data_IF_381502127436
#
_entry.id   IF_381502127436
#
_cell.length_a   1.000
_cell.length_b   1.000
_cell.length_c   1.000
_cell.angle_alpha   90.00
_cell.angle_beta   90.00
_cell.angle_gamma   90.00
#
_symmetry.space_group_name_H-M   'P 1'
#
loop_
_entity.id
_entity.type
_entity.pdbx_description
1 polymer ?
#
# COMPACT_ATOMS: atom_id res chain seq x y z
N UNK A 1 -6.45 10.69 -46.76
CA UNK A 1 -6.26 11.18 -45.29
C UNK A 1 -6.73 9.48 -44.30
N UNK A 2 -5.26 9.06 -44.26
CA UNK A 2 -5.95 7.61 -43.30
C UNK A 2 -6.14 8.50 -42.12
N UNK A 3 -7.78 7.76 -41.55
CA UNK A 3 -8.39 8.62 -40.16
C UNK A 3 -7.46 7.43 -39.27
N UNK A 4 -6.71 8.20 -37.95
CA UNK A 4 -5.89 7.66 -36.94
C UNK A 4 -7.16 6.27 -36.78
N UNK A 5 -6.56 4.83 -36.23
CA UNK A 5 -7.46 3.96 -35.49
C UNK A 5 -7.78 5.03 -34.40
N UNK A 6 -9.24 5.25 -34.43
CA UNK A 6 -9.79 5.36 -32.91
C UNK A 6 -9.34 4.15 -31.83
N UNK A 7 -8.18 4.62 -30.70
CA UNK A 7 -8.15 3.61 -29.61
C UNK A 7 -9.27 3.53 -29.04
N UNK A 8 -10.12 2.33 -29.07
CA UNK A 8 -11.66 2.47 -27.99
C UNK A 8 -10.87 2.76 -26.70
N UNK A 9 -11.92 3.64 -26.10
CA UNK A 9 -11.11 3.71 -24.27
C UNK A 9 -11.21 2.51 -23.71
N UNK A 10 -12.26 1.42 -23.98
CA UNK A 10 -12.33 0.26 -23.35
C UNK A 10 -10.79 -0.59 -23.38
N UNK A 11 -9.78 -0.20 -24.26
CA UNK A 11 -8.37 -0.73 -23.96
C UNK A 11 -8.31 -0.27 -23.35
N UNK A 12 -8.04 0.90 -23.00
CA UNK A 12 -7.10 1.87 -21.80
C UNK A 12 -7.69 1.13 -20.47
N UNK A 13 -8.74 1.31 -20.04
CA UNK A 13 -9.71 0.57 -19.26
C UNK A 13 -9.07 -0.44 -19.28
N UNK A 14 -8.79 -1.69 -19.20
CA UNK A 14 -8.77 -3.13 -19.34
C UNK A 14 -7.01 -2.86 -18.78
N UNK A 15 -6.07 -2.36 -19.76
CA UNK A 15 -5.02 -2.00 -19.24
C UNK A 15 -4.42 -1.56 -17.96
N UNK A 16 -5.61 -0.65 -17.59
CA UNK A 16 -5.47 0.48 -16.12
C UNK A 16 -5.60 -0.75 -15.31
N UNK A 17 -6.68 -1.28 -15.62
CA UNK A 17 -7.23 -2.69 -14.21
C UNK A 17 -6.33 -3.68 -14.10
N UNK A 18 -5.60 -3.98 -15.52
CA UNK A 18 -4.59 -5.30 -15.09
C UNK A 18 -3.26 -5.04 -14.69
N UNK A 19 -2.80 -3.57 -14.97
CA UNK A 19 -1.65 -2.88 -14.44
C UNK A 19 -2.01 -2.78 -12.64
N UNK A 20 -3.32 -2.39 -12.24
CA UNK A 20 -3.65 -2.46 -11.21
C UNK A 20 -3.85 -3.54 -10.18
N UNK A 21 -4.30 -4.66 -10.87
CA UNK A 21 -4.04 -6.12 -10.43
C UNK A 21 -2.97 -6.60 -9.82
N UNK A 22 -2.21 -7.04 -11.16
CA UNK A 22 -0.67 -7.44 -11.16
C UNK A 22 -0.17 -6.61 -10.35
N UNK A 23 -0.14 -5.61 -9.61
CA UNK A 23 1.09 -4.38 -9.40
C UNK A 23 0.11 -4.78 -7.54
N UNK A 24 -1.28 -5.36 -7.30
CA UNK A 24 -1.64 -5.32 -5.95
C UNK A 24 -1.22 -6.80 -5.69
N UNK A 25 -1.83 -7.90 -6.73
CA UNK A 25 -0.57 -8.88 -6.31
C UNK A 25 1.07 -9.33 -5.87
N UNK A 26 1.32 -7.77 -6.81
CA UNK A 26 2.69 -8.12 -6.15
C UNK A 26 3.18 -7.45 -4.94
N UNK A 27 2.88 -6.37 -4.99
CA UNK A 27 2.53 -5.31 -3.52
C UNK A 27 2.31 -5.92 -1.97
N UNK A 28 0.93 -6.49 -2.36
CA UNK A 28 0.71 -7.09 -1.09
C UNK A 28 1.18 -8.32 0.00
N UNK A 29 1.47 -9.16 -0.87
CA UNK A 29 2.95 -9.99 0.17
C UNK A 29 4.33 -9.26 0.31
N UNK A 30 4.58 -8.59 -0.60
CA UNK A 30 5.74 -7.71 0.29
C UNK A 30 5.90 -7.18 1.47
N UNK A 31 4.52 -5.96 1.38
CA UNK A 31 3.83 -5.71 2.72
C UNK A 31 2.95 -6.30 3.59
N UNK A 32 2.66 -7.17 3.04
CA UNK A 32 2.81 -8.27 4.64
C UNK A 32 3.80 -9.19 5.02
N UNK A 33 5.11 -9.37 4.00
CA UNK A 33 6.33 -9.85 4.69
C UNK A 33 6.71 -8.81 5.31
N UNK A 34 7.22 -7.34 5.04
CA UNK A 34 7.03 -6.00 5.45
C UNK A 34 7.15 -6.09 7.17
N UNK A 35 5.48 -6.26 7.28
CA UNK A 35 4.65 -6.26 8.88
C UNK A 35 5.25 -7.52 9.37
N UNK A 36 5.77 -8.41 9.10
CA UNK A 36 6.06 -9.92 9.62
C UNK A 36 7.58 -9.45 10.20
N UNK A 37 8.66 -9.22 9.49
CA UNK A 37 9.92 -9.00 9.43
C UNK A 37 9.87 -7.60 11.02
N UNK A 38 9.15 -7.00 10.86
CA UNK A 38 9.14 -5.79 11.47
C UNK A 38 9.09 -6.02 12.75
N UNK A 39 7.50 -6.52 12.93
CA UNK A 39 7.16 -7.25 14.16
C UNK A 39 8.33 -7.94 15.16
N UNK A 40 8.70 -8.88 14.14
CA UNK A 40 9.81 -9.57 15.01
C UNK A 40 11.26 -8.72 15.58
N UNK A 41 11.45 -7.99 14.26
CA UNK A 41 12.71 -7.30 14.86
C UNK A 41 12.15 -6.02 16.09
N UNK A 42 11.38 -5.45 16.50
CA UNK A 42 10.34 -5.03 17.51
C UNK A 42 10.57 -5.96 18.62
N UNK A 43 10.65 -7.01 18.15
CA UNK A 43 10.36 -8.13 19.62
C UNK A 43 11.59 -8.47 19.83
N UNK A 44 13.02 -8.39 18.74
CA UNK A 44 14.00 -8.68 19.37
C UNK A 44 14.73 -7.43 19.74
N UNK A 45 14.63 -6.15 19.39
CA UNK A 45 14.95 -5.50 19.84
C UNK A 45 14.62 -4.38 21.16
N UNK A 46 13.26 -4.70 20.94
CA UNK A 46 12.89 -3.94 23.05
C UNK A 46 11.88 -5.26 23.06
N UNK A 47 12.25 -6.35 23.55
CA UNK A 47 11.22 -7.33 24.08
C UNK A 47 10.47 -7.57 25.35
N UNK A 48 9.71 -7.94 25.21
CA UNK A 48 8.93 -7.86 26.43
C UNK A 48 9.05 -8.10 28.01
N UNK A 49 9.20 -7.26 28.75
CA UNK A 49 9.72 -7.58 29.81
C UNK A 49 8.66 -8.07 30.84
N UNK A 50 9.46 -9.24 31.97
CA UNK A 50 8.62 -9.47 32.64
C UNK A 50 7.32 -8.66 33.41
N UNK A 51 6.22 -8.51 34.06
CA UNK A 51 5.29 -7.60 34.15
C UNK A 51 5.64 -6.49 35.73
N UNK A 52 6.82 -7.32 36.23
CA UNK A 52 7.41 -6.55 37.67
C UNK A 52 8.49 -5.23 36.58
N UNK A 53 9.10 -5.75 35.76
CA UNK A 53 10.11 -4.89 35.06
C UNK A 53 9.63 -3.64 33.67
N UNK A 54 8.14 -3.94 33.88
CA UNK A 54 7.54 -2.76 32.85
C UNK A 54 7.78 -0.84 33.61
N UNK A 55 8.78 -0.59 32.44
CA UNK A 55 9.46 1.12 33.11
C UNK A 55 8.93 1.91 32.00
N UNK A 56 8.56 3.47 32.11
CA UNK A 56 7.90 3.99 31.71
C UNK A 56 9.34 4.24 30.13
N UNK A 57 10.14 4.61 30.49
CA UNK A 57 11.27 4.22 29.41
C UNK A 57 11.70 2.81 28.40
N UNK A 58 10.77 2.00 28.76
CA UNK A 58 11.02 0.74 27.66
C UNK A 58 9.72 0.96 27.14
N UNK A 59 8.56 1.50 27.59
CA UNK A 59 7.16 1.95 26.79
C UNK A 59 7.52 2.85 25.87
N UNK A 60 8.49 3.75 26.03
CA UNK A 60 8.70 5.11 25.22
C UNK A 60 9.19 4.80 23.86
N UNK A 61 10.34 4.05 24.48
CA UNK A 61 11.02 3.27 23.09
C UNK A 61 10.43 2.54 22.59
N UNK A 62 9.98 1.81 22.70
CA UNK A 62 8.94 0.51 21.92
C UNK A 62 7.69 1.34 21.46
N UNK A 63 7.19 2.03 21.53
CA UNK A 63 6.44 3.08 21.00
C UNK A 63 7.03 4.14 20.08
N UNK A 64 8.06 4.62 19.86
CA UNK A 64 9.05 5.20 19.45
C UNK A 64 9.60 4.34 17.93
N UNK A 65 9.77 3.11 18.37
CA UNK A 65 10.24 2.14 16.90
C UNK A 65 9.27 1.49 16.45
N UNK A 66 7.64 1.22 17.23
CA UNK A 66 6.77 0.76 15.94
C UNK A 66 5.59 1.93 15.54
N UNK A 67 6.40 3.37 16.21
CA UNK A 67 5.65 4.51 15.22
C UNK A 67 6.44 4.52 14.41
N UNK A 68 7.85 4.85 14.61
CA UNK A 68 8.87 4.43 13.38
C UNK A 68 8.89 3.99 12.55
N UNK A 69 8.61 2.51 12.41
CA UNK A 69 8.35 1.29 11.44
C UNK A 69 7.06 1.33 11.11
N UNK A 70 5.89 2.09 11.62
CA UNK A 70 4.65 2.62 10.94
C UNK A 70 3.71 0.77 11.54
N UNK A 71 4.15 0.42 12.29
CA UNK A 71 3.29 -1.05 13.12
C UNK A 71 1.93 -0.25 13.69
N UNK A 72 2.10 1.18 13.99
CA UNK A 72 0.55 1.36 14.90
C UNK A 72 0.05 1.57 13.65
N UNK A 73 0.25 1.82 12.19
CA UNK A 73 -1.37 1.68 11.37
C UNK A 73 -1.64 0.93 11.33
N UNK A 74 -3.19 0.63 11.07
CA UNK A 74 -4.15 -0.14 10.65
C UNK A 74 -3.71 -0.46 9.61
N UNK A 75 -4.40 -1.83 8.90
CA UNK A 75 -3.85 -2.24 7.41
C UNK A 75 -4.69 -1.00 6.70
N UNK A 76 -5.89 -0.47 6.06
CA UNK A 76 -6.11 -0.24 5.69
C UNK A 76 -5.51 1.00 5.00
N UNK A 77 -4.77 1.51 6.44
CA UNK A 77 -3.85 2.75 6.17
C UNK A 77 -2.19 2.63 5.55
N UNK A 78 -2.11 1.59 5.84
CA UNK A 78 -0.44 0.80 5.59
C UNK A 78 -0.75 1.00 3.92
N UNK A 79 -2.06 0.40 3.46
CA UNK A 79 -2.84 0.33 2.18
C UNK A 79 -2.64 1.41 1.46
N UNK A 80 -3.00 2.36 2.14
CA UNK A 80 -4.08 3.67 1.30
C UNK A 80 -3.08 4.15 0.47
N UNK A 81 -1.89 4.31 0.59
CA UNK A 81 -0.56 4.60 -0.48
C UNK A 81 -0.36 3.97 -1.89
N UNK A 82 -1.43 2.27 -1.50
CA UNK A 82 -1.25 1.82 -2.69
C UNK A 82 -2.55 1.95 -3.77
N UNK A 83 -3.17 3.05 -2.62
CA UNK A 83 -4.55 3.06 -3.85
C UNK A 83 -4.01 4.16 -4.92
N UNK A 84 -2.84 4.64 -4.44
CA UNK A 84 -1.88 5.50 -5.84
C UNK A 84 -1.79 4.69 -7.13
N UNK A 85 -1.30 3.32 -7.00
CA UNK A 85 -1.54 2.74 -7.78
C UNK A 85 -2.27 2.48 -8.82
N UNK A 86 -3.88 2.48 -8.29
CA UNK A 86 -5.12 2.47 -8.90
C UNK A 86 -5.65 4.11 -9.86
N UNK A 87 -4.56 5.10 -9.93
CA UNK A 87 -4.24 5.67 -10.33
C UNK A 87 -4.36 5.79 -12.37
N UNK A 88 -4.07 5.14 -12.57
CA UNK A 88 -4.09 4.63 -13.93
C UNK A 88 -5.31 4.15 -14.51
N UNK A 89 -5.99 2.95 -13.82
CA UNK A 89 -7.51 2.66 -13.72
C UNK A 89 -8.29 3.94 -13.25
N UNK A 90 -8.36 4.66 -12.51
CA UNK A 90 -8.94 5.90 -12.28
C UNK A 90 -8.96 6.38 -13.24
N UNK A 91 -8.09 7.22 -14.23
CA UNK A 91 -7.78 8.17 -15.12
C UNK A 91 -8.49 7.27 -16.13
N UNK A 92 -7.78 6.29 -16.21
CA UNK A 92 -8.93 5.37 -17.67
C UNK A 92 -10.30 5.45 -17.26
N UNK A 93 -11.10 5.18 -16.20
CA UNK A 93 -12.19 5.33 -16.19
C UNK A 93 -13.14 6.62 -16.25
N UNK A 94 -12.30 7.91 -15.90
CA UNK A 94 -12.87 8.82 -16.06
C UNK A 94 -13.15 9.44 -17.62
N UNK A 95 -11.63 8.81 -18.43
CA UNK A 95 -11.71 8.79 -19.87
C UNK A 95 -12.92 8.44 -20.72
N UNK A 96 -13.54 7.53 -19.82
CA UNK A 96 -15.45 7.62 -20.37
C UNK A 96 -16.36 8.37 -20.39
N UNK A 97 -16.40 9.02 -19.55
CA UNK A 97 -16.70 9.79 -18.83
C UNK A 97 -16.94 11.33 -19.79
N UNK A 98 -15.56 11.76 -20.10
CA UNK A 98 -15.19 12.59 -21.10
C UNK A 98 -15.41 12.75 -22.49
N UNK A 99 -16.60 13.59 -22.95
CA UNK A 99 -16.60 13.48 -24.14
C UNK A 99 -15.18 13.70 -25.09
N UNK A 100 -14.79 12.83 -26.42
CA UNK A 100 -13.85 12.87 -27.11
C UNK A 100 -14.23 14.09 -27.78
N UNK A 101 -13.83 15.60 -27.81
CA UNK A 101 -14.10 16.51 -28.58
C UNK A 101 -13.61 16.17 -30.00
#
# INVERSE_FOLDING_TARGET
MAGSPDFPPSYLLMYGAFFSAVFAFVFMPVAMQWRSVTVQLVNSVAPVPEAANLDDKWLARRSHLTTFLRLDLSLPKLLAPALGILAPLATSALSLVLPSS
#
